data_IF_336680135546
#
_entry.id   IF_336680135546
#
_cell.length_a   1.000
_cell.length_b   1.000
_cell.length_c   1.000
_cell.angle_alpha   90.00
_cell.angle_beta   90.00
_cell.angle_gamma   90.00
#
_symmetry.space_group_name_H-M   'P 1'
#
loop_
_entity.id
_entity.type
_entity.pdbx_description
1 polymer ?
#
# COMPACT_ATOMS: atom_id res chain seq x y z
N UNK A 1 8.93 -18.85 6.75
CA UNK A 1 10.17 -19.63 7.09
C UNK A 1 10.09 -19.68 8.55
N UNK A 2 10.24 -20.58 9.22
CA UNK A 2 10.35 -20.62 10.41
C UNK A 2 11.76 -20.15 11.41
N UNK A 3 11.77 -19.71 12.55
CA UNK A 3 12.99 -19.42 13.47
C UNK A 3 13.25 -21.00 13.74
N UNK A 4 14.02 -21.15 12.99
CA UNK A 4 15.44 -22.15 13.59
C UNK A 4 16.47 -21.83 14.51
N UNK A 5 15.98 -22.70 15.89
CA UNK A 5 17.10 -22.27 16.95
C UNK A 5 17.45 -23.99 17.44
N UNK A 6 18.60 -24.59 17.48
CA UNK A 6 19.10 -25.63 17.89
C UNK A 6 18.70 -25.61 19.38
N UNK A 7 18.71 -24.72 20.09
CA UNK A 7 18.77 -25.27 21.38
C UNK A 7 17.29 -24.24 22.15
N UNK A 8 16.17 -24.57 20.88
CA UNK A 8 15.18 -24.01 21.24
C UNK A 8 14.41 -25.11 21.97
N UNK A 9 13.32 -24.40 22.64
CA UNK A 9 12.22 -25.46 23.40
C UNK A 9 11.28 -26.13 23.09
N UNK A 10 11.15 -26.26 21.63
CA UNK A 10 10.04 -27.03 20.69
C UNK A 10 10.96 -27.79 19.81
N UNK A 11 10.52 -28.97 19.17
CA UNK A 11 11.24 -29.43 18.19
C UNK A 11 9.68 -29.57 16.90
N UNK A 12 10.11 -29.41 15.71
CA UNK A 12 8.66 -29.41 14.82
C UNK A 12 9.61 -29.80 13.56
N UNK A 13 9.50 -30.97 13.19
CA UNK A 13 9.61 -31.78 11.55
C UNK A 13 11.27 -32.00 12.16
N UNK A 14 11.54 -32.42 13.45
CA UNK A 14 12.83 -32.69 13.51
C UNK A 14 14.06 -31.38 13.71
N UNK A 15 13.76 -30.32 13.65
CA UNK A 15 14.35 -29.07 14.15
C UNK A 15 13.97 -28.48 15.04
N UNK A 16 14.91 -28.14 16.31
CA UNK A 16 14.84 -27.10 17.26
C UNK A 16 13.80 -26.05 16.47
N UNK A 17 12.93 -25.43 17.56
CA UNK A 17 13.06 -23.92 17.37
C UNK A 17 12.29 -23.13 18.67
N UNK A 18 12.40 -21.75 18.43
CA UNK A 18 12.47 -21.10 19.50
C UNK A 18 10.91 -20.44 19.80
N UNK A 19 9.89 -20.64 20.48
CA UNK A 19 8.68 -19.86 20.57
C UNK A 19 9.11 -17.93 21.44
N UNK A 20 8.37 -17.43 19.86
CA UNK A 20 8.06 -16.35 20.66
C UNK A 20 6.86 -15.86 20.67
N UNK A 21 6.46 -14.30 21.65
CA UNK A 21 5.31 -14.02 21.60
C UNK A 21 4.61 -14.25 19.76
N UNK A 22 5.01 -13.99 18.93
CA UNK A 22 4.75 -13.80 17.68
C UNK A 22 4.44 -15.34 17.15
N UNK A 23 4.62 -16.26 17.49
CA UNK A 23 4.59 -17.43 17.37
C UNK A 23 5.94 -18.24 16.65
N UNK A 24 6.26 -19.40 15.90
CA UNK A 24 7.02 -20.24 15.69
C UNK A 24 7.36 -19.70 13.98
N UNK A 25 6.34 -19.72 13.39
CA UNK A 25 6.17 -19.41 11.82
C UNK A 25 6.54 -17.66 11.81
N UNK A 26 7.33 -17.80 10.46
CA UNK A 26 7.50 -16.60 9.58
C UNK A 26 5.92 -15.95 8.36
N UNK A 27 4.94 -15.26 9.05
CA UNK A 27 4.45 -15.45 7.36
C UNK A 27 4.21 -14.37 6.80
N UNK A 28 4.07 -15.06 5.72
CA UNK A 28 4.70 -13.79 4.29
C UNK A 28 3.57 -13.55 3.50
N UNK A 29 3.20 -12.86 2.68
CA UNK A 29 2.13 -12.53 2.16
C UNK A 29 2.72 -12.77 0.26
N UNK A 30 2.36 -13.59 0.03
CA UNK A 30 2.30 -14.42 -1.73
C UNK A 30 1.33 -13.40 -2.73
N UNK A 31 2.22 -12.62 -3.49
CA UNK A 31 1.19 -12.59 -4.86
C UNK A 31 1.21 -12.89 -6.00
N UNK A 32 0.61 -12.79 -7.16
CA UNK A 32 0.87 -13.58 -8.33
C UNK A 32 0.06 -12.58 -9.04
N UNK A 33 0.52 -11.47 -9.50
CA UNK A 33 0.30 -10.37 -10.39
C UNK A 33 -0.56 -10.55 -12.36
N UNK A 34 0.30 -11.43 -12.72
CA UNK A 34 -0.03 -11.51 -13.56
C UNK A 34 -0.43 -13.36 -14.16
N UNK A 35 -1.34 -13.61 -14.89
CA UNK A 35 -2.12 -15.23 -14.85
C UNK A 35 -0.79 -15.66 -15.60
N UNK A 36 -0.76 -17.40 -14.90
CA UNK A 36 0.34 -18.16 -15.14
C UNK A 36 1.64 -17.79 -14.69
N UNK A 37 1.53 -16.54 -14.04
CA UNK A 37 2.87 -16.46 -12.80
C UNK A 37 2.58 -16.92 -11.44
N UNK A 38 3.96 -17.79 -10.90
CA UNK A 38 3.64 -18.48 -9.98
C UNK A 38 4.11 -17.41 -8.33
N UNK A 39 2.87 -17.40 -7.68
CA UNK A 39 2.92 -16.48 -6.56
C UNK A 39 3.92 -16.41 -5.71
N UNK A 40 5.05 -15.18 -6.16
CA UNK A 40 5.86 -14.69 -5.47
C UNK A 40 6.36 -13.68 -4.12
N UNK A 41 6.92 -13.34 -3.28
CA UNK A 41 6.99 -12.35 -2.03
C UNK A 41 6.28 -11.01 -2.52
N UNK A 42 5.63 -10.31 -1.80
CA UNK A 42 5.34 -9.30 -2.42
C UNK A 42 5.85 -8.27 -2.36
N UNK A 43 7.04 -8.32 -1.11
CA UNK A 43 8.03 -6.94 -1.47
C UNK A 43 8.95 -7.58 -2.64
N UNK A 44 9.20 -8.95 -3.32
CA UNK A 44 9.89 -8.91 -4.54
C UNK A 44 9.39 -8.72 -5.51
N UNK A 45 8.19 -8.19 -5.77
CA UNK A 45 7.41 -8.43 -7.31
C UNK A 45 6.49 -7.17 -7.08
N UNK A 46 6.18 -6.44 -6.63
CA UNK A 46 5.69 -4.96 -6.94
C UNK A 46 6.28 -4.10 -7.46
N UNK A 47 5.76 -3.68 -8.56
CA UNK A 47 6.39 -2.23 -9.27
C UNK A 47 5.70 -1.39 -7.67
N UNK A 48 6.05 -0.08 -7.61
CA UNK A 48 5.80 0.92 -6.51
C UNK A 48 4.04 1.22 -6.57
N UNK A 49 4.04 1.08 -8.00
CA UNK A 49 2.19 1.25 -8.29
C UNK A 49 1.14 0.07 -7.25
N UNK A 50 1.74 -1.26 -8.20
CA UNK A 50 1.31 -2.51 -7.21
C UNK A 50 1.13 -2.50 -6.06
N UNK A 51 2.25 -1.95 -5.18
CA UNK A 51 2.41 -2.16 -3.67
C UNK A 51 1.63 -1.34 -2.97
N UNK A 52 1.38 -0.12 -3.86
CA UNK A 52 0.59 1.17 -3.62
C UNK A 52 -1.21 0.65 -3.88
N UNK A 53 -1.29 -0.01 -4.13
CA UNK A 53 -3.03 -0.89 -4.71
C UNK A 53 -3.29 -1.65 -4.12
N UNK A 54 -2.36 -2.87 -3.83
CA UNK A 54 -2.64 -3.71 -3.28
C UNK A 54 -2.98 -3.36 -1.38
N UNK A 55 -2.05 -2.46 -0.87
CA UNK A 55 -2.45 -1.31 0.35
C UNK A 55 -3.43 -0.72 0.43
N UNK A 56 -4.20 -0.12 -0.75
CA UNK A 56 -5.54 0.30 -1.04
C UNK A 56 -6.50 -0.14 -0.40
N UNK A 57 -6.06 -1.76 -1.54
CA UNK A 57 -6.91 -3.05 -1.29
C UNK A 57 -7.52 -3.18 0.03
N UNK A 58 -6.26 -3.35 0.62
CA UNK A 58 -6.21 -4.04 1.91
C UNK A 58 -6.74 -3.26 3.32
N UNK A 59 -6.37 -1.99 3.33
CA UNK A 59 -6.79 -1.08 4.07
C UNK A 59 -8.46 -0.77 3.50
N UNK A 60 -8.76 -0.75 2.08
CA UNK A 60 -10.69 -0.69 1.93
C UNK A 60 -11.34 -1.54 2.98
N UNK A 61 -10.67 -2.89 2.81
CA UNK A 61 -11.17 -4.23 3.29
C UNK A 61 -11.47 -3.83 5.05
N UNK A 62 -10.16 -4.10 5.25
CA UNK A 62 -9.98 -3.90 6.72
C UNK A 62 -10.59 -2.59 7.61
N UNK A 63 -11.36 -1.48 6.61
CA UNK A 63 -11.83 -0.71 7.48
C UNK A 63 -13.14 -0.71 7.91
N UNK A 64 -14.22 -1.61 7.42
CA UNK A 64 -15.36 -1.89 7.55
C UNK A 64 -15.45 -2.83 8.51
N UNK A 65 -14.54 -3.48 9.18
CA UNK A 65 -14.62 -4.86 10.20
C UNK A 65 -14.40 -4.55 11.39
N UNK A 66 -13.54 -3.19 11.62
CA UNK A 66 -12.97 -3.21 13.52
C UNK A 66 -13.03 -1.57 13.82
N UNK A 67 -13.65 -1.05 14.87
CA UNK A 67 -13.71 0.33 15.16
C UNK A 67 -11.89 0.62 15.16
N UNK A 68 -11.46 1.16 14.66
CA UNK A 68 -10.10 2.14 14.45
C UNK A 68 -9.52 3.12 14.36
N UNK A 69 -8.39 4.05 15.46
CA UNK A 69 -8.29 5.35 15.08
C UNK A 69 -8.27 5.63 13.50
N UNK A 70 -8.95 7.05 13.09
CA UNK A 70 -8.10 7.29 11.67
C UNK A 70 -6.63 7.41 11.71
N UNK A 71 -6.72 6.89 10.91
CA UNK A 71 -4.82 7.19 10.21
C UNK A 71 -4.67 7.81 9.00
N UNK A 72 -3.52 8.42 9.31
CA UNK A 72 -3.07 9.23 7.76
C UNK A 72 -2.78 7.95 6.76
N UNK A 73 -3.21 8.25 5.35
CA UNK A 73 -2.56 7.38 4.74
C UNK A 73 -2.32 8.58 3.21
N UNK A 74 -1.09 7.80 2.59
CA UNK A 74 -0.20 8.77 1.65
C UNK A 74 0.03 7.73 0.40
N UNK A 75 -0.20 7.83 -0.58
CA UNK A 75 -0.53 7.31 -1.70
C UNK A 75 0.43 7.63 -2.66
N UNK A 76 1.87 7.22 -3.05
CA UNK A 76 2.53 7.69 -4.48
C UNK A 76 2.45 6.75 -5.49
N UNK A 77 2.28 7.15 -6.55
CA UNK A 77 2.00 6.47 -7.69
C UNK A 77 1.09 5.78 -7.67
N UNK A 78 -0.09 5.56 -7.08
CA UNK A 78 -1.08 4.74 -7.03
C UNK A 78 -1.97 4.14 -8.48
N UNK A 79 -1.64 5.51 -9.01
CA UNK A 79 -2.16 5.73 -10.89
C UNK A 79 -1.28 5.03 -11.78
N UNK A 80 -0.03 4.68 -11.55
CA UNK A 80 0.60 4.19 -12.34
C UNK A 80 0.42 2.77 -13.06
N UNK A 81 0.36 3.25 -14.46
CA UNK A 81 0.18 2.23 -15.21
C UNK A 81 -2.16 2.03 -15.26
N UNK A 82 -2.31 3.19 -15.08
CA UNK A 82 -3.92 3.52 -14.92
C UNK A 82 -4.53 4.41 -16.10
N UNK A 83 -5.33 4.10 -16.75
CA UNK A 83 -6.58 5.05 -17.04
C UNK A 83 -7.96 4.59 -17.81
N UNK A 84 -8.69 5.79 -18.21
CA UNK A 84 -10.02 5.43 -17.85
C UNK A 84 -10.88 5.03 -16.83
N UNK A 85 -11.64 4.15 -17.09
CA UNK A 85 -12.71 3.54 -16.60
C UNK A 85 -11.95 3.46 -14.71
N UNK A 86 -10.84 2.70 -15.58
CA UNK A 86 -9.62 2.05 -14.11
C UNK A 86 -9.41 3.31 -13.39
N UNK A 87 -9.36 4.47 -13.92
CA UNK A 87 -8.66 5.49 -12.63
C UNK A 87 -10.14 5.92 -11.78
N UNK A 88 -11.61 5.75 -13.02
CA UNK A 88 -12.45 6.07 -12.04
C UNK A 88 -12.62 5.39 -11.05
N UNK A 89 -12.63 3.85 -11.33
CA UNK A 89 -13.10 2.85 -9.67
C UNK A 89 -11.91 3.41 -9.11
N UNK A 90 -10.97 3.73 -9.16
CA UNK A 90 -9.55 4.16 -8.36
C UNK A 90 -10.28 5.40 -7.93
N UNK A 91 -10.28 6.51 -8.23
CA UNK A 91 -10.79 7.07 -7.35
C UNK A 91 -12.02 7.42 -6.41
N UNK A 92 -12.87 7.00 -6.74
CA UNK A 92 -13.99 6.29 -5.72
C UNK A 92 -13.72 5.23 -4.52
N UNK A 93 -12.71 3.92 -4.71
CA UNK A 93 -11.92 3.59 -4.07
C UNK A 93 -11.36 4.44 -3.05
N UNK A 94 -10.52 5.24 -3.66
CA UNK A 94 -9.83 6.30 -2.22
C UNK A 94 -10.59 7.62 -1.93
N UNK A 95 -11.98 7.79 -2.34
CA UNK A 95 -12.97 8.34 -1.47
C UNK A 95 -13.75 8.35 -0.74
N UNK A 96 -13.46 6.63 -0.96
CA UNK A 96 -14.52 5.88 0.32
C UNK A 96 -13.70 6.03 1.44
N UNK A 97 -12.72 5.53 1.20
CA UNK A 97 -11.39 5.70 2.54
C UNK A 97 -11.29 6.51 2.92
N UNK A 98 -11.32 8.12 2.48
CA UNK A 98 -10.87 9.18 2.81
C UNK A 98 -12.25 9.58 3.78
N UNK A 99 -13.42 8.98 3.71
CA UNK A 99 -14.31 9.07 5.08
C UNK A 99 -14.42 8.48 6.50
N UNK A 100 -13.31 7.81 6.08
CA UNK A 100 -12.46 7.18 7.52
C UNK A 100 -10.77 8.05 8.01
N UNK A 101 -10.62 8.40 6.78
CA UNK A 101 -9.10 8.27 7.09
C UNK A 101 -8.97 9.58 6.23
N UNK A 102 -8.07 9.88 6.40
CA UNK A 102 -7.06 11.33 5.67
C UNK A 102 -6.11 10.77 4.49
N UNK A 103 -6.32 11.09 3.57
CA UNK A 103 -6.16 10.25 2.30
C UNK A 103 -5.21 11.22 1.87
N UNK A 104 -3.98 11.04 1.43
CA UNK A 104 -3.13 12.16 0.51
C UNK A 104 -2.52 11.21 -0.70
N UNK A 105 -3.08 11.85 -1.35
CA UNK A 105 -2.63 11.01 -2.86
C UNK A 105 -1.80 12.28 -3.88
N UNK A 106 -0.59 11.83 -4.56
CA UNK A 106 -0.09 12.55 -5.66
C UNK A 106 -0.48 11.75 -6.70
N UNK A 107 -0.87 12.69 -7.72
CA UNK A 107 -1.59 12.23 -9.25
C UNK A 107 -1.15 12.90 -10.12
N UNK A 108 -1.77 12.43 -11.66
CA UNK A 108 -1.88 13.34 -12.64
C UNK A 108 -3.07 13.10 -13.27
N UNK A 109 -4.04 12.14 -12.87
CA UNK A 109 -5.03 11.85 -13.54
C UNK A 109 -6.02 12.50 -13.18
N UNK A 110 -6.81 13.65 -13.93
CA UNK A 110 -7.97 14.47 -13.46
C UNK A 110 -9.16 13.49 -12.87
N UNK A 111 -9.35 12.27 -13.07
CA UNK A 111 -10.32 11.40 -12.58
C UNK A 111 -10.12 11.21 -11.11
N UNK A 112 -8.88 11.17 -10.47
CA UNK A 112 -8.46 10.97 -9.15
C UNK A 112 -8.40 12.09 -8.16
N UNK A 113 -8.07 13.48 -9.03
CA UNK A 113 -8.19 14.75 -8.69
C UNK A 113 -9.09 15.49 -8.74
N UNK A 114 -9.71 15.57 -9.38
CA UNK A 114 -11.70 16.11 -9.77
C UNK A 114 -12.23 15.42 -8.28
N UNK A 115 -11.85 14.31 -7.70
CA UNK A 115 -12.73 13.43 -6.49
C UNK A 115 -12.52 13.72 -5.66
N UNK A 116 -11.08 14.36 -5.09
CA UNK A 116 -10.75 15.05 -3.91
C UNK A 116 -11.58 16.33 -2.80
N UNK A 117 -11.68 16.02 -1.85
CA UNK A 117 -12.42 16.70 -0.75
C UNK A 117 -11.33 18.58 -1.22
N UNK A 118 -9.57 17.82 -1.06
CA UNK A 118 -8.81 19.16 -1.91
C UNK A 118 -8.07 18.65 -2.72
N UNK A 119 -7.87 20.08 -3.81
CA UNK A 119 -7.11 19.78 -4.56
C UNK A 119 -5.80 20.74 -4.20
N UNK A 120 -4.76 20.34 -4.62
CA UNK A 120 -3.62 20.92 -4.30
C UNK A 120 -2.56 21.08 -5.65
N UNK A 121 -2.30 21.90 -5.99
CA UNK A 121 -1.41 21.83 -7.11
C UNK A 121 0.18 22.53 -7.08
N UNK A 122 0.80 21.43 -7.22
CA UNK A 122 2.30 21.76 -7.32
C UNK A 122 2.73 22.46 -8.60
N UNK A 123 3.04 23.93 -8.44
CA UNK A 123 3.92 24.31 -9.21
C UNK A 123 5.51 25.19 -8.61
N UNK A 124 6.66 25.15 -10.14
CA UNK A 124 7.62 25.39 -9.68
C UNK A 124 7.97 27.29 -10.05
N UNK A 125 8.43 27.37 -8.99
CA UNK A 125 8.18 29.17 -8.97
C UNK A 125 10.20 29.47 -8.86
N UNK A 126 10.13 30.68 -10.24
CA UNK A 126 11.65 31.20 -10.31
C UNK A 126 11.81 32.84 -9.41
N UNK A 127 12.71 31.87 -8.41
CA UNK A 127 12.85 33.63 -7.89
C UNK A 127 14.00 33.45 -6.88
N UNK A 128 15.01 35.02 -7.16
CA UNK A 128 16.41 35.44 -7.23
C UNK A 128 17.51 34.14 -7.60
N UNK A 129 17.06 33.92 -8.27
CA UNK A 129 17.69 32.96 -9.58
C UNK A 129 17.95 31.45 -9.17
N UNK A 130 16.79 31.21 -8.43
CA UNK A 130 16.59 29.66 -8.27
C UNK A 130 15.00 29.36 -8.33
N UNK A 131 14.80 27.98 -8.80
CA UNK A 131 13.81 27.53 -8.70
C UNK A 131 13.32 26.72 -7.27
N UNK A 132 11.98 27.26 -7.12
CA UNK A 132 11.71 26.84 -5.99
C UNK A 132 9.96 26.11 -5.97
N UNK A 133 9.37 25.05 -5.24
CA UNK A 133 8.28 24.24 -5.28
C UNK A 133 7.58 24.97 -4.50
N UNK A 134 6.21 25.71 -5.06
CA UNK A 134 5.02 25.96 -4.28
C UNK A 134 3.60 24.94 -4.12
N UNK A 135 3.16 25.02 -3.57
CA UNK A 135 1.68 24.26 -3.75
C UNK A 135 0.44 25.70 -3.06
#
# INVERSE_FOLDING_TARGET
TRRLDPQGDLVIAGAGVQAAADGVDVAELLLSSNPGEPPRPLAKIASGGELSRVHLAIRTVLRDGHPREPLVLVFDEVDSGIGGRAADELAELLRALAVKDQVVVVTHLPQIAGRARTHLVVRKHASGGRTVTRV
#
